data_IF_278214888617
#
_entry.id   IF_278214888617
#
_cell.length_a   1.000
_cell.length_b   1.000
_cell.length_c   1.000
_cell.angle_alpha   90.00
_cell.angle_beta   90.00
_cell.angle_gamma   90.00
#
_symmetry.space_group_name_H-M   'P 1'
#
loop_
_entity.id
_entity.type
_entity.pdbx_description
1 polymer ?
#
# COMPACT_ATOMS: atom_id res chain seq x y z
N UNK A 1 46.30 2.86 -65.48
CA UNK A 1 45.50 1.77 -64.67
C UNK A 1 46.21 1.98 -63.25
N UNK A 2 45.88 2.50 -62.54
CA UNK A 2 45.40 3.47 -61.41
C UNK A 2 44.84 4.37 -60.66
N UNK A 3 43.35 3.98 -60.90
CA UNK A 3 42.08 4.74 -60.32
C UNK A 3 40.80 4.16 -59.55
N UNK A 4 41.17 2.74 -59.60
CA UNK A 4 40.60 1.86 -59.11
C UNK A 4 40.24 1.82 -57.85
N UNK A 5 41.38 1.93 -57.09
CA UNK A 5 41.75 1.63 -55.76
C UNK A 5 40.82 2.80 -54.55
N UNK A 6 40.40 3.88 -54.62
CA UNK A 6 40.02 4.79 -53.73
C UNK A 6 38.67 5.07 -54.13
N UNK A 7 37.90 4.09 -54.21
CA UNK A 7 36.60 4.16 -54.06
C UNK A 7 36.48 3.27 -53.28
N UNK A 8 36.90 2.19 -52.49
CA UNK A 8 36.45 1.31 -51.71
C UNK A 8 36.91 1.84 -49.82
N UNK A 9 37.31 2.73 -49.88
CA UNK A 9 37.56 3.01 -48.55
C UNK A 9 36.69 4.24 -48.12
N UNK A 10 35.47 4.73 -48.97
CA UNK A 10 34.64 5.71 -48.38
C UNK A 10 32.78 4.86 -48.13
N UNK A 11 32.97 3.30 -48.68
CA UNK A 11 32.45 2.82 -48.43
C UNK A 11 32.33 1.97 -47.03
N UNK A 12 33.31 1.77 -46.51
CA UNK A 12 33.84 1.15 -45.13
C UNK A 12 33.22 1.82 -43.90
N UNK A 13 33.44 3.19 -44.49
CA UNK A 13 33.11 4.48 -43.47
C UNK A 13 32.11 4.88 -42.86
N UNK A 14 31.24 4.78 -44.03
CA UNK A 14 29.53 4.64 -43.36
C UNK A 14 28.71 3.80 -42.95
N UNK A 15 29.33 2.70 -43.06
CA UNK A 15 28.65 1.61 -42.45
C UNK A 15 28.93 1.79 -40.90
N UNK A 16 29.96 2.14 -40.37
CA UNK A 16 30.04 1.90 -38.88
C UNK A 16 29.57 3.26 -38.03
N UNK A 17 28.57 3.92 -39.11
CA UNK A 17 27.90 4.90 -37.86
C UNK A 17 26.53 4.87 -37.62
N UNK A 18 26.29 3.54 -37.92
CA UNK A 18 24.85 3.18 -37.82
C UNK A 18 24.72 2.52 -36.85
N UNK A 19 25.58 1.89 -35.62
CA UNK A 19 25.24 0.72 -35.18
C UNK A 19 24.84 1.55 -33.21
N UNK A 20 25.17 2.81 -32.97
CA UNK A 20 24.69 3.55 -32.21
C UNK A 20 23.45 3.82 -31.68
N UNK A 21 21.99 3.27 -32.49
CA UNK A 21 21.17 4.14 -31.88
C UNK A 21 20.26 2.97 -30.33
N UNK A 22 21.48 3.28 -29.32
CA UNK A 22 21.26 2.93 -28.15
C UNK A 22 19.37 3.04 -27.78
N UNK A 23 18.63 1.68 -27.11
CA UNK A 23 18.03 1.67 -26.70
C UNK A 23 18.00 2.29 -25.46
N UNK A 24 17.40 3.33 -25.53
CA UNK A 24 16.78 3.93 -24.27
C UNK A 24 15.26 3.29 -24.18
N UNK A 25 16.23 2.32 -22.84
CA UNK A 25 14.99 1.21 -21.62
C UNK A 25 14.41 2.69 -21.13
N UNK A 26 13.01 2.75 -21.39
CA UNK A 26 12.31 3.82 -20.34
C UNK A 26 12.47 3.11 -19.10
N UNK A 27 13.10 4.72 -18.55
CA UNK A 27 13.47 4.65 -17.08
C UNK A 27 12.16 3.94 -16.30
N UNK A 28 11.78 2.88 -15.50
CA UNK A 28 10.73 2.61 -14.77
C UNK A 28 10.51 3.88 -13.78
N UNK A 29 9.36 3.98 -13.73
CA UNK A 29 8.64 5.63 -13.37
C UNK A 29 9.64 5.03 -11.49
N UNK A 30 10.13 5.95 -10.82
CA UNK A 30 11.24 6.34 -9.71
C UNK A 30 9.84 6.83 -8.78
N UNK A 31 9.75 5.28 -7.93
CA UNK A 31 8.75 5.38 -7.04
C UNK A 31 8.79 6.75 -6.38
N UNK A 32 7.35 7.57 -5.86
CA UNK A 32 7.72 8.87 -5.14
C UNK A 32 8.19 8.41 -3.98
N UNK A 33 9.32 8.99 -3.45
CA UNK A 33 10.27 9.04 -1.74
C UNK A 33 8.80 9.56 -1.00
N UNK A 34 8.87 8.72 -0.47
CA UNK A 34 7.67 9.10 0.98
C UNK A 34 8.48 9.68 1.73
N UNK A 35 8.53 10.77 1.67
CA UNK A 35 9.58 12.13 2.77
C UNK A 35 8.72 13.18 2.97
N UNK A 36 6.93 13.05 3.01
CA UNK A 36 6.33 14.39 3.60
C UNK A 36 5.87 14.11 4.93
N UNK A 37 5.84 14.90 5.49
CA UNK A 37 5.25 14.74 6.83
C UNK A 37 3.83 14.17 7.16
N UNK A 38 3.12 14.04 7.94
CA UNK A 38 2.43 12.59 7.94
C UNK A 38 1.32 13.58 7.94
N UNK A 39 0.25 13.22 7.46
CA UNK A 39 -0.90 14.31 7.29
C UNK A 39 -1.86 13.04 7.95
N UNK A 40 -2.79 13.73 9.25
CA UNK A 40 -3.77 13.20 9.74
C UNK A 40 -4.94 13.09 8.67
N UNK A 41 -5.42 11.99 9.03
CA UNK A 41 -6.82 11.81 8.12
C UNK A 41 -7.91 11.22 8.96
N UNK A 42 -9.53 11.30 8.73
CA UNK A 42 -10.16 9.61 9.37
C UNK A 42 -9.74 8.68 9.56
N UNK A 43 -9.74 8.03 10.80
CA UNK A 43 -10.13 8.16 11.81
C UNK A 43 -8.97 8.25 12.49
N UNK A 44 -8.10 8.89 12.41
CA UNK A 44 -6.91 8.93 13.32
C UNK A 44 -7.18 9.73 15.02
N UNK A 45 -6.37 9.27 16.00
CA UNK A 45 -6.36 9.56 17.07
C UNK A 45 -5.14 10.66 17.49
N UNK A 46 -5.95 11.93 18.37
CA UNK A 46 -5.03 12.91 18.60
C UNK A 46 -5.13 12.94 19.93
N UNK A 47 -3.69 13.11 20.86
CA UNK A 47 -3.82 13.71 21.64
C UNK A 47 -3.21 15.32 21.73
N UNK A 48 -4.22 16.14 22.27
CA UNK A 48 -4.46 17.56 22.20
C UNK A 48 -3.91 18.14 23.65
N UNK A 49 -2.67 19.07 24.05
CA UNK A 49 -2.29 18.78 25.67
C UNK A 49 -2.22 20.54 25.56
N UNK A 50 -2.74 20.96 26.36
CA UNK A 50 -2.57 22.93 26.33
C UNK A 50 -2.09 23.06 27.61
N UNK A 51 -0.98 23.82 27.61
CA UNK A 51 -0.36 24.32 28.95
C UNK A 51 -0.98 25.56 28.98
N UNK A 52 -1.01 26.46 30.05
CA UNK A 52 -0.48 25.67 31.60
C UNK A 52 -1.84 25.05 32.13
N UNK A 53 -2.84 25.01 31.31
CA UNK A 53 -3.97 23.94 32.02
C UNK A 53 -3.81 22.35 31.38
N UNK A 54 -3.18 21.85 31.77
CA UNK A 54 -3.56 20.33 31.66
C UNK A 54 -4.87 19.81 31.99
N UNK A 55 -5.52 19.96 32.84
CA UNK A 55 -6.92 19.53 32.93
C UNK A 55 -7.83 19.24 31.15
N UNK A 56 -7.00 20.34 30.03
CA UNK A 56 -7.78 20.28 28.90
C UNK A 56 -7.13 19.08 28.16
N UNK A 57 -6.13 18.23 28.35
CA UNK A 57 -5.36 17.31 27.50
C UNK A 57 -7.06 16.48 27.34
N UNK A 58 -7.00 16.38 25.80
CA UNK A 58 -8.16 15.50 25.72
C UNK A 58 -7.61 14.64 24.37
N UNK A 59 -7.70 13.03 24.41
CA UNK A 59 -7.92 12.15 23.51
C UNK A 59 -8.90 12.57 22.61
N UNK A 60 -8.40 12.91 21.10
CA UNK A 60 -9.81 13.22 20.00
C UNK A 60 -9.36 12.27 18.77
N UNK A 61 -10.89 11.83 18.22
CA UNK A 61 -10.78 10.96 17.19
C UNK A 61 -10.93 11.56 16.03
N UNK A 62 -10.41 12.28 15.07
CA UNK A 62 -10.59 12.48 13.78
C UNK A 62 -11.89 11.97 13.05
N UNK A 63 -13.20 13.59 13.11
CA UNK A 63 -14.28 12.73 12.70
C UNK A 63 -14.24 12.16 11.25
N UNK A 64 -15.31 11.73 10.91
CA UNK A 64 -15.59 11.35 9.00
C UNK A 64 -15.40 12.91 8.14
N UNK A 65 -15.95 13.61 8.89
CA UNK A 65 -16.35 15.07 8.38
C UNK A 65 -14.79 15.59 8.29
N UNK A 66 -13.42 15.19 8.78
CA UNK A 66 -12.14 15.59 8.89
C UNK A 66 -11.47 16.43 10.11
N UNK A 67 -12.66 16.72 10.72
CA UNK A 67 -12.88 17.46 12.04
C UNK A 67 -12.05 17.33 13.46
N UNK A 68 -11.78 17.59 14.11
CA UNK A 68 -11.36 17.48 15.57
C UNK A 68 -12.36 18.19 16.62
N UNK A 69 -13.06 17.69 17.63
CA UNK A 69 -13.63 18.54 18.65
C UNK A 69 -12.46 18.94 19.91
N UNK A 70 -12.18 20.22 20.12
CA UNK A 70 -11.59 20.43 21.21
C UNK A 70 -12.02 21.39 21.91
N UNK A 71 -12.30 21.12 23.81
CA UNK A 71 -12.85 22.38 24.80
C UNK A 71 -12.57 23.73 24.15
N UNK A 72 -13.04 24.63 24.99
CA UNK A 72 -12.94 26.14 24.42
C UNK A 72 -13.17 26.40 23.02
N UNK A 73 -12.47 25.48 21.74
CA UNK A 73 -12.03 26.14 20.59
C UNK A 73 -13.32 25.98 19.69
N UNK A 74 -14.08 24.66 20.18
CA UNK A 74 -14.29 24.03 19.29
C UNK A 74 -14.05 23.18 18.22
N UNK A 75 -14.96 23.33 17.28
CA UNK A 75 -13.78 22.22 15.91
C UNK A 75 -13.12 23.08 15.32
N UNK A 76 -12.20 22.33 15.05
CA UNK A 76 -10.48 22.05 14.32
C UNK A 76 -10.20 21.46 12.82
N UNK A 77 -9.98 21.64 12.17
CA UNK A 77 -9.74 20.86 10.42
C UNK A 77 -8.32 20.45 10.78
N UNK A 78 -8.92 18.97 10.83
CA UNK A 78 -7.30 18.06 11.51
C UNK A 78 -7.08 17.23 9.95
N UNK A 79 -8.09 17.02 8.97
CA UNK A 79 -8.01 15.89 8.00
C UNK A 79 -6.91 16.71 6.96
N UNK A 80 -5.89 15.57 6.23
CA UNK A 80 -5.13 16.80 5.54
C UNK A 80 -4.04 17.85 5.88
N UNK A 81 -3.98 17.97 7.44
CA UNK A 81 -3.00 18.91 7.97
C UNK A 81 -1.89 18.32 9.24
N UNK A 82 -0.76 18.65 9.13
CA UNK A 82 0.34 17.90 10.28
C UNK A 82 -0.34 18.47 11.15
N UNK A 83 0.30 17.66 11.98
CA UNK A 83 0.31 17.47 14.06
C UNK A 83 0.12 19.25 14.15
N UNK A 84 1.84 19.85 13.65
CA UNK A 84 2.04 21.12 13.97
C UNK A 84 1.32 21.77 13.54
N UNK A 85 0.93 21.80 11.98
CA UNK A 85 -0.37 22.91 11.68
C UNK A 85 -2.12 22.83 12.23
N UNK A 86 -2.03 21.81 13.25
CA UNK A 86 -3.34 21.61 14.30
C UNK A 86 -3.24 22.53 15.30
N UNK A 87 -1.97 22.02 15.90
CA UNK A 87 -1.25 22.78 16.87
C UNK A 87 -1.72 24.09 16.82
N UNK A 88 -0.65 25.04 16.04
CA UNK A 88 -0.66 26.11 15.42
C UNK A 88 -2.31 26.77 15.27
N UNK A 89 -2.99 26.11 14.39
CA UNK A 89 -4.23 26.62 14.81
C UNK A 89 -4.75 26.92 15.95
N UNK A 90 -5.15 25.28 16.77
CA UNK A 90 -5.53 25.81 18.05
C UNK A 90 -4.94 26.82 18.96
N UNK A 91 -4.03 26.59 19.23
CA UNK A 91 -3.28 28.02 19.59
C UNK A 91 -3.73 29.37 19.28
N UNK A 92 -3.52 29.08 18.27
CA UNK A 92 -3.72 30.75 17.77
C UNK A 92 -5.69 30.77 18.66
N UNK A 93 -6.72 29.67 18.34
CA UNK A 93 -8.27 30.01 18.98
C UNK A 93 -7.94 29.97 20.35
N UNK A 94 -7.06 29.46 21.05
CA UNK A 94 -7.37 29.02 22.33
C UNK A 94 -6.92 30.86 22.93
N UNK A 95 -5.75 31.15 22.31
CA UNK A 95 -5.04 32.44 22.83
C UNK A 95 -6.37 33.61 23.07
N UNK A 96 -7.73 33.70 23.02
CA UNK A 96 -8.58 34.70 23.50
C UNK A 96 -9.02 34.28 24.61
N UNK A 97 -8.66 32.45 25.17
CA UNK A 97 -9.50 32.53 26.57
C UNK A 97 -8.07 31.64 27.21
N UNK A 98 -7.05 31.96 27.02
CA UNK A 98 -5.82 31.68 27.80
C UNK A 98 -4.65 32.26 27.52
N UNK A 99 -3.92 33.07 28.47
CA UNK A 99 -2.78 33.96 28.40
C UNK A 99 -1.62 32.80 28.19
N UNK A 100 -0.95 32.83 26.87
CA UNK A 100 0.32 32.15 26.46
C UNK A 100 0.60 31.15 26.57
N UNK A 101 -0.84 30.50 25.69
CA UNK A 101 -1.26 29.21 25.73
C UNK A 101 0.24 28.43 24.47
N UNK A 102 0.35 27.00 25.14
CA UNK A 102 1.53 26.11 24.88
C UNK A 102 0.51 24.67 24.45
N UNK A 103 0.36 24.89 23.36
CA UNK A 103 -0.13 23.45 22.41
C UNK A 103 0.55 22.63 21.93
N UNK A 104 0.08 21.38 22.05
CA UNK A 104 0.93 20.34 21.75
C UNK A 104 -0.25 19.22 21.17
N UNK A 105 0.30 18.69 19.98
CA UNK A 105 -0.73 17.72 19.56
C UNK A 105 0.28 16.62 18.93
N UNK A 106 -0.33 15.36 19.42
CA UNK A 106 0.58 14.24 19.05
C UNK A 106 -0.26 13.19 18.66
N UNK A 107 0.13 12.53 17.42
CA UNK A 107 -0.42 11.67 17.01
C UNK A 107 -0.52 10.26 18.42
N UNK A 108 -1.43 9.52 18.24
CA UNK A 108 -1.81 8.21 19.17
C UNK A 108 -1.59 7.04 18.19
N UNK A 109 -2.82 7.29 17.40
CA UNK A 109 -2.99 6.17 16.74
C UNK A 109 -3.23 6.91 15.36
N UNK A 110 -2.24 6.22 14.29
CA UNK A 110 -1.95 5.90 12.71
C UNK A 110 -3.55 5.05 12.20
N UNK A 111 -4.87 5.65 12.32
CA UNK A 111 -5.80 4.43 11.39
C UNK A 111 -5.93 4.76 10.32
N UNK A 112 -6.05 6.24 9.80
CA UNK A 112 -6.43 6.46 8.27
C UNK A 112 -5.56 5.89 7.36
N UNK A 113 -4.51 5.49 7.71
CA UNK A 113 -3.27 5.15 6.50
C UNK A 113 -3.07 3.60 6.82
N UNK A 114 -4.04 2.74 6.13
CA UNK A 114 -4.01 1.24 6.27
C UNK A 114 -3.38 0.95 4.91
N UNK A 115 -3.25 -0.23 4.83
CA UNK A 115 -2.89 -1.36 3.60
C UNK A 115 -3.42 -2.09 3.37
N UNK A 116 -3.74 -2.60 2.73
CA UNK A 116 -5.08 -3.49 2.76
C UNK A 116 -3.91 -4.81 1.88
N UNK A 117 -3.79 -6.29 2.15
CA UNK A 117 -3.39 -7.47 1.30
C UNK A 117 -4.10 -8.32 1.31
N UNK A 118 -4.43 -8.84 -0.47
CA UNK A 118 -5.50 -9.71 -1.03
C UNK A 118 -5.23 -10.53 -1.81
N UNK A 119 -5.57 -12.02 -1.81
CA UNK A 119 -5.22 -12.80 -2.81
C UNK A 119 -4.44 -14.40 -1.96
N UNK A 120 -3.42 -14.47 -3.21
CA UNK A 120 -2.23 -15.60 -2.52
C UNK A 120 -2.04 -15.35 -1.54
N UNK A 121 -2.57 -15.06 -0.28
CA UNK A 121 -1.65 -14.91 0.77
C UNK A 121 -2.13 -15.77 1.91
N UNK A 122 -1.64 -16.18 2.86
CA UNK A 122 -1.95 -17.33 3.76
C UNK A 122 -2.64 -16.57 4.95
N UNK A 123 -2.72 -15.10 5.39
CA UNK A 123 -3.69 -14.06 6.13
C UNK A 123 -4.09 -13.01 5.18
N UNK A 124 -5.04 -13.42 4.17
CA UNK A 124 -5.62 -11.99 3.87
C UNK A 124 -5.99 -10.74 5.07
N UNK A 125 -5.36 -9.62 4.99
CA UNK A 125 -5.45 -8.55 6.20
C UNK A 125 -5.74 -7.29 5.72
N UNK A 126 -5.78 -6.37 6.62
CA UNK A 126 -5.62 -5.10 6.44
C UNK A 126 -4.66 -4.06 7.89
N UNK A 127 -4.11 -3.65 7.66
CA UNK A 127 -3.08 -2.96 8.91
C UNK A 127 -2.72 -1.72 8.89
N UNK A 128 -2.85 -1.09 9.92
CA UNK A 128 -2.43 0.35 9.49
C UNK A 128 -0.70 0.39 9.58
N UNK A 129 -0.14 1.91 8.95
CA UNK A 129 1.00 1.72 8.54
C UNK A 129 1.59 2.79 10.08
N UNK A 130 2.29 2.40 10.65
CA UNK A 130 2.63 3.24 11.68
C UNK A 130 4.33 3.59 11.42
N UNK A 131 5.12 3.05 10.61
CA UNK A 131 6.16 3.19 9.83
C UNK A 131 6.34 3.54 8.76
N UNK A 132 7.25 3.51 8.23
CA UNK A 132 7.61 2.84 6.42
C UNK A 132 7.56 1.25 6.30
N UNK A 133 6.89 1.12 5.28
CA UNK A 133 6.49 -0.30 5.13
C UNK A 133 6.43 -0.59 3.74
N UNK A 134 7.86 -1.59 2.76
CA UNK A 134 7.76 -2.22 2.23
C UNK A 134 6.70 -3.44 2.06
N UNK A 135 6.85 -3.92 0.33
CA UNK A 135 6.09 -4.74 0.28
C UNK A 135 6.60 -5.80 0.33
N UNK A 136 7.73 -6.57 0.89
CA UNK A 136 8.11 -7.27 1.11
C UNK A 136 8.21 -7.53 2.78
N UNK A 137 8.20 -6.17 3.26
CA UNK A 137 7.83 -6.68 4.79
C UNK A 137 6.33 -6.49 4.96
N UNK A 138 5.67 -5.93 4.09
CA UNK A 138 3.96 -5.88 4.77
C UNK A 138 3.39 -7.65 4.44
N UNK A 139 4.08 -8.34 3.05
CA UNK A 139 3.92 -9.65 3.28
C UNK A 139 4.42 -10.54 4.10
N UNK A 140 5.36 -10.53 4.49
CA UNK A 140 6.21 -11.13 5.98
C UNK A 140 5.06 -11.03 7.01
N UNK A 141 4.12 -9.69 7.16
CA UNK A 141 3.16 -9.55 8.01
C UNK A 141 1.83 -10.27 7.74
N UNK A 142 1.39 -10.58 7.28
CA UNK A 142 0.52 -11.58 6.16
C UNK A 142 0.53 -12.73 6.08
N UNK A 143 2.08 -13.78 7.10
CA UNK A 143 2.94 -14.58 6.91
C UNK A 143 2.97 -15.35 5.10
N UNK A 144 3.12 -14.51 4.61
CA UNK A 144 3.75 -14.61 3.10
C UNK A 144 2.95 -15.11 1.82
N UNK A 145 3.17 -15.23 0.60
CA UNK A 145 2.16 -15.83 -0.33
C UNK A 145 2.68 -17.67 0.05
N UNK A 146 1.24 -17.82 -0.63
CA UNK A 146 0.58 -19.28 -0.84
C UNK A 146 1.66 -19.83 -1.69
N UNK A 147 1.64 -20.99 -1.74
CA UNK A 147 2.42 -21.79 -2.77
C UNK A 147 1.89 -21.91 -4.03
N UNK A 148 0.61 -21.34 -4.69
CA UNK A 148 -0.11 -20.90 -5.68
C UNK A 148 0.03 -19.44 -6.01
N UNK A 149 0.75 -18.52 -5.09
CA UNK A 149 1.15 -17.18 -5.82
C UNK A 149 1.76 -17.40 -6.77
N UNK A 150 1.47 -16.22 -7.49
CA UNK A 150 2.88 -15.81 -8.43
C UNK A 150 3.19 -14.60 -8.17
N UNK A 151 3.97 -14.65 -7.59
CA UNK A 151 5.58 -13.94 -6.72
C UNK A 151 5.96 -12.91 -7.69
N UNK A 152 6.46 -13.65 -8.73
CA UNK A 152 6.62 -12.15 -9.73
C UNK A 152 6.25 -11.53 -10.63
N UNK A 153 4.68 -11.21 -10.25
CA UNK A 153 3.47 -10.75 -10.60
C UNK A 153 2.40 -9.74 -9.27
N UNK A 154 2.94 -9.93 -8.03
CA UNK A 154 2.34 -8.76 -7.69
C UNK A 154 2.11 -7.56 -7.52
N UNK A 155 0.87 -6.59 -7.42
CA UNK A 155 0.72 -5.83 -7.85
C UNK A 155 0.27 -4.57 -6.45
N UNK A 156 0.65 -3.64 -6.47
CA UNK A 156 0.48 -2.95 -5.90
C UNK A 156 -1.02 -1.64 -6.37
N UNK A 157 -1.83 -1.67 -6.08
CA UNK A 157 -3.12 -0.41 -6.58
C UNK A 157 -3.15 0.40 -5.71
N UNK A 158 -2.59 2.08 -6.19
CA UNK A 158 -2.99 2.70 -5.35
C UNK A 158 -3.53 4.05 -6.10
N UNK A 159 -4.27 4.85 -5.20
CA UNK A 159 -5.44 5.75 -5.75
C UNK A 159 -4.49 6.92 -4.79
N UNK A 160 -4.53 7.63 -6.16
CA UNK A 160 -4.14 9.07 -6.20
C UNK A 160 -5.23 10.35 -6.13
N UNK A 161 -6.49 10.07 -5.52
CA UNK A 161 -7.69 10.53 -5.94
C UNK A 161 -8.44 10.37 -7.10
N UNK A 162 -8.58 11.07 -8.25
CA UNK A 162 -9.16 10.55 -9.53
C UNK A 162 -8.17 9.78 -10.37
N UNK A 163 -6.82 9.23 -10.23
CA UNK A 163 -5.56 8.03 -10.92
C UNK A 163 -5.51 7.32 -10.27
N UNK A 164 -6.24 5.97 -10.43
CA UNK A 164 -5.52 4.93 -10.02
C UNK A 164 -4.20 4.77 -10.54
N UNK A 165 -3.04 4.40 -9.99
CA UNK A 165 -1.80 3.51 -10.32
C UNK A 165 -1.76 2.27 -9.99
N UNK A 166 -0.97 1.24 -10.99
CA UNK A 166 -0.50 -0.35 -10.37
C UNK A 166 1.15 -0.02 -10.96
N UNK A 167 1.58 -0.54 -9.55
CA UNK A 167 2.69 -1.00 -9.85
C UNK A 167 2.84 -2.64 -9.49
N UNK A 168 3.55 -3.23 -10.67
CA UNK A 168 4.39 -4.64 -10.47
C UNK A 168 5.35 -4.62 -9.43
N UNK A 169 5.57 -5.65 -8.49
CA UNK A 169 6.27 -6.08 -7.84
C UNK A 169 6.99 -7.36 -8.07
N UNK A 170 8.28 -7.63 -8.48
CA UNK A 170 9.02 -9.03 -8.01
C UNK A 170 9.38 -9.56 -7.21
N UNK A 171 8.81 -10.58 -6.24
CA UNK A 171 9.03 -10.95 -4.91
C UNK A 171 10.36 -11.94 -5.08
N UNK A 172 10.11 -13.05 -6.25
CA UNK A 172 11.16 -13.58 -6.71
C UNK A 172 12.57 -12.65 -6.50
N UNK A 173 12.41 -11.91 -6.98
CA UNK A 173 14.07 -11.23 -7.18
C UNK A 173 14.10 -10.32 -6.46
N UNK A 174 12.82 -9.66 -5.13
CA UNK A 174 13.38 -9.21 -3.97
C UNK A 174 14.10 -10.24 -3.16
N UNK A 175 13.50 -11.31 -2.84
CA UNK A 175 14.25 -12.77 -2.82
C UNK A 175 15.90 -13.42 -3.01
N UNK A 176 16.03 -13.09 -4.30
CA UNK A 176 17.37 -12.54 -4.65
C UNK A 176 18.28 -11.76 -4.33
N UNK A 177 17.55 -10.88 -4.03
CA UNK A 177 18.18 -9.40 -3.77
C UNK A 177 18.09 -8.31 -4.38
N UNK A 178 17.20 -8.21 -5.49
CA UNK A 178 17.08 -7.26 -5.95
C UNK A 178 15.95 -6.21 -5.87
N UNK A 179 16.55 -5.16 -5.00
CA UNK A 179 15.54 -4.50 -4.33
C UNK A 179 14.32 -3.91 -4.92
N UNK A 180 15.03 -3.75 -6.46
CA UNK A 180 14.66 -2.38 -7.37
C UNK A 180 12.84 -2.08 -7.57
N UNK A 181 11.84 -3.06 -7.55
CA UNK A 181 11.03 -3.59 -7.19
C UNK A 181 10.12 -3.31 -5.98
N UNK A 182 10.48 -3.40 -4.41
CA UNK A 182 10.29 -3.65 -3.43
C UNK A 182 9.74 -1.61 -3.11
N UNK A 183 8.79 -1.59 -3.49
CA UNK A 183 7.93 -0.15 -3.59
C UNK A 183 7.75 -0.47 -1.83
N UNK A 184 7.86 1.17 -1.23
CA UNK A 184 7.26 1.74 0.12
C UNK A 184 6.03 1.96 -0.37
N UNK A 185 4.72 1.04 0.51
CA UNK A 185 3.72 1.19 0.68
C UNK A 185 2.52 2.54 1.73
N UNK A 186 2.34 3.36 0.29
CA UNK A 186 1.17 4.34 1.07
C UNK A 186 0.02 3.87 1.46
N UNK A 187 -0.58 4.75 2.73
CA UNK A 187 -1.91 4.90 2.75
C UNK A 187 -2.90 4.35 2.05
N UNK A 188 -3.92 3.80 1.90
CA UNK A 188 -5.09 3.60 0.97
C UNK A 188 -4.11 1.96 -0.18
N UNK A 189 -2.70 1.79 -0.55
CA UNK A 189 -2.44 0.90 -1.20
C UNK A 189 -3.61 -0.40 -0.90
N UNK A 190 -3.28 -0.95 -2.40
CA UNK A 190 -3.71 -2.39 -1.91
C UNK A 190 -3.40 -3.47 -2.63
N UNK A 191 -2.28 -4.29 -2.22
CA UNK A 191 -1.51 -5.19 -2.49
C UNK A 191 -2.04 -6.65 -2.79
N UNK A 192 -2.02 -6.72 -3.91
CA UNK A 192 -2.61 -7.88 -4.56
C UNK A 192 -1.95 -8.50 -5.42
N UNK A 193 -1.84 -10.05 -4.57
CA UNK A 193 -0.98 -11.21 -4.88
C UNK A 193 -2.28 -12.70 -5.87
N UNK A 194 -1.99 -12.20 -7.17
CA UNK A 194 -2.06 -13.02 -7.86
C UNK A 194 -2.31 -14.64 -7.82
N UNK A 195 -2.96 -15.28 -8.47
CA UNK A 195 -2.66 -16.88 -7.82
C UNK A 195 -1.50 -17.34 -9.54
N UNK A 196 -0.83 -18.37 -9.77
CA UNK A 196 -0.53 -18.88 -10.80
C UNK A 196 -1.25 -19.07 -12.18
N UNK A 197 -0.80 -19.28 -12.95
CA UNK A 197 -1.26 -19.81 -14.08
C UNK A 197 -2.20 -21.07 -14.20
N UNK A 198 -1.70 -22.07 -13.60
CA UNK A 198 -1.72 -23.67 -13.16
C UNK A 198 -2.84 -23.24 -11.95
N UNK A 199 -3.01 -22.41 -11.33
CA UNK A 199 -3.94 -22.72 -9.82
C UNK A 199 -5.34 -21.76 -10.71
N UNK A 200 -5.10 -20.88 -11.45
CA UNK A 200 -5.94 -20.16 -12.07
C UNK A 200 -6.87 -20.74 -12.58
N UNK A 201 -6.19 -21.90 -13.17
CA UNK A 201 -7.18 -23.33 -14.16
C UNK A 201 -7.77 -24.19 -13.08
N UNK A 202 -7.12 -24.62 -12.47
CA UNK A 202 -7.48 -25.21 -11.42
C UNK A 202 -8.83 -24.19 -10.66
N UNK A 203 -8.51 -23.01 -10.13
CA UNK A 203 -10.00 -22.73 -9.85
C UNK A 203 -11.26 -22.31 -10.75
N UNK A 204 -10.97 -22.27 -11.65
CA UNK A 204 -12.25 -22.28 -12.73
C UNK A 204 -12.97 -23.70 -13.20
N UNK A 205 -11.41 -24.71 -13.55
CA UNK A 205 -12.34 -25.88 -13.12
C UNK A 205 -13.25 -26.45 -11.74
N UNK A 206 -12.27 -26.07 -11.16
CA UNK A 206 -13.26 -26.35 -9.54
C UNK A 206 -14.89 -25.62 -9.66
N UNK A 207 -14.96 -24.46 -10.33
CA UNK A 207 -15.77 -23.89 -10.40
C UNK A 207 -17.16 -24.25 -11.19
N UNK A 208 -16.47 -24.43 -12.20
CA UNK A 208 -17.39 -25.14 -13.44
C UNK A 208 -18.26 -26.79 -12.15
N UNK A 209 -17.43 -27.46 -12.04
CA UNK A 209 -17.76 -28.79 -11.36
C UNK A 209 -18.67 -28.74 -9.98
N UNK A 210 -18.29 -27.69 -9.32
CA UNK A 210 -18.40 -27.42 -7.92
C UNK A 210 -20.80 -27.96 -7.90
N UNK A 211 -21.33 -27.05 -8.67
CA UNK A 211 -22.52 -27.58 -8.62
C UNK A 211 -22.89 -28.82 -9.09
N UNK A 212 -22.44 -29.41 -10.13
CA UNK A 212 -22.35 -30.56 -10.40
C UNK A 212 -22.41 -31.28 -9.11
N UNK A 213 -21.28 -31.43 -8.51
CA UNK A 213 -20.82 -32.17 -7.34
C UNK A 213 -21.73 -32.47 -5.91
N UNK A 214 -22.33 -30.97 -6.14
CA UNK A 214 -23.75 -30.58 -5.24
C UNK A 214 -24.74 -31.33 -4.90
N UNK A 215 -25.16 -31.04 -6.65
CA UNK A 215 -26.21 -31.92 -6.90
C UNK A 215 -26.19 -33.76 -6.52
N UNK A 216 -25.18 -34.19 -7.61
CA UNK A 216 -24.78 -35.45 -6.82
C UNK A 216 -24.34 -36.00 -5.94
N UNK A 217 -24.15 -35.29 -4.78
CA UNK A 217 -24.04 -35.60 -3.45
C UNK A 217 -22.05 -36.28 -3.76
N UNK A 218 -21.26 -36.27 -4.31
CA UNK A 218 -20.34 -36.53 -5.01
C UNK A 218 -18.85 -35.87 -4.27
N UNK A 219 -18.85 -36.24 -3.18
CA UNK A 219 -17.59 -35.49 -2.29
C UNK A 219 -17.61 -35.06 -1.04
N UNK A 220 -18.53 -34.89 -0.53
CA UNK A 220 -18.89 -33.95 1.18
C UNK A 220 -18.28 -35.15 1.66
N UNK A 221 -17.65 -34.53 3.16
CA UNK A 221 -16.78 -35.48 3.96
C UNK A 221 -18.13 -35.95 4.52
N UNK A 222 -18.35 -37.09 4.80
CA UNK A 222 -19.32 -38.36 5.45
C UNK A 222 -19.39 -37.41 7.23
N UNK A 223 -20.09 -36.88 7.24
CA UNK A 223 -20.85 -36.75 8.79
C UNK A 223 -21.51 -38.06 8.82
N UNK A 224 -20.31 -38.53 9.94
CA UNK A 224 -20.93 -40.00 10.79
C UNK A 224 -21.73 -39.00 11.77
N UNK A 225 -23.00 -39.47 11.44
CA UNK A 225 -24.35 -39.09 13.02
C UNK A 225 -23.59 -40.30 13.54
N UNK A 226 -22.84 -40.24 14.97
CA UNK A 226 -23.34 -41.17 15.81
C UNK A 226 -24.48 -40.92 16.28
N UNK A 227 -25.50 -41.95 16.33
CA UNK A 227 -26.35 -42.14 16.66
C UNK A 227 -26.05 -43.08 18.08
N UNK A 228 -26.21 -42.40 19.43
CA UNK A 228 -26.02 -43.31 20.43
C UNK A 228 -27.49 -42.71 21.01
N UNK A 229 -27.63 -44.29 20.50
CA UNK A 229 -29.12 -44.47 21.51
C UNK A 229 -28.98 -44.97 23.22
N UNK A 230 -29.50 -43.63 23.65
CA UNK A 230 -29.77 -44.22 25.12
C UNK A 230 -30.82 -45.17 25.45
N UNK A 231 -30.00 -46.21 26.41
CA UNK A 231 -31.10 -46.69 27.45
C UNK A 231 -31.13 -46.16 28.68
#
# INVERSE_FOLDING_TARGET
MAWFSRLSGLAAFLTLLAAAAGCATPAAPSAPKPGGAYRVGAPDELLVIVMPEPQIARQAVVRPDGMISVDLVGDVQAAGRTVEEIAAEIQKRIASYIRGPKVTVTLVASRSQSVTILGEVLRPSSFPLDKEVRVAEALGRVNGPTYLAAKSRIKVVRNEGQTTRVFQVNLDAIEDGDLSTNLVLAGGDVVVVPPTAAASIGYAIRGFFYPITAIFGIGGPATRSVITGGI
#
